data_IF_498192773515
#
_entry.id   IF_498192773515
#
_cell.length_a   1.000
_cell.length_b   1.000
_cell.length_c   1.000
_cell.angle_alpha   90.00
_cell.angle_beta   90.00
_cell.angle_gamma   90.00
#
_symmetry.space_group_name_H-M   'P 1'
#
loop_
_entity.id
_entity.type
_entity.pdbx_description
1 polymer ?
#
# COMPACT_ATOMS: atom_id res chain seq x y z
N UNK A 1 4.24 18.19 22.56
CA UNK A 1 3.45 17.56 20.79
C UNK A 1 4.37 16.62 20.77
N UNK A 2 3.50 15.24 20.80
CA UNK A 2 3.07 13.47 20.29
C UNK A 2 3.49 14.11 18.32
N UNK A 3 4.68 13.76 17.70
CA UNK A 3 4.68 13.51 16.44
C UNK A 3 4.15 12.53 15.88
N UNK A 4 3.25 13.12 15.23
CA UNK A 4 2.19 12.20 15.04
C UNK A 4 2.26 11.29 13.02
N UNK A 5 3.88 11.01 13.38
CA UNK A 5 4.49 10.19 12.41
C UNK A 5 3.69 8.84 12.69
N UNK A 6 3.03 7.98 11.54
CA UNK A 6 2.48 6.86 11.15
C UNK A 6 4.34 6.33 10.85
N UNK A 7 4.56 6.69 9.62
CA UNK A 7 5.92 6.35 8.76
C UNK A 7 7.14 7.50 9.36
N UNK A 8 8.11 6.71 9.79
CA UNK A 8 9.01 7.15 9.73
C UNK A 8 10.15 6.38 9.96
N UNK A 9 10.97 6.88 8.69
CA UNK A 9 12.62 6.18 7.59
C UNK A 9 13.54 7.06 7.36
N UNK A 10 14.03 6.77 8.79
CA UNK A 10 15.62 7.61 8.71
C UNK A 10 16.75 6.65 8.00
N UNK A 11 17.08 7.36 7.27
CA UNK A 11 18.70 7.35 6.65
C UNK A 11 18.86 5.70 6.07
N UNK A 12 17.56 5.54 5.07
CA UNK A 12 17.45 4.08 4.81
C UNK A 12 18.36 3.93 3.84
N UNK A 13 19.42 2.74 3.91
CA UNK A 13 20.00 2.03 2.31
C UNK A 13 19.36 0.62 2.47
N UNK A 14 19.61 0.74 0.89
CA UNK A 14 19.12 -1.13 0.91
C UNK A 14 20.18 -1.25 -0.79
N UNK A 15 21.27 -2.36 0.01
CA UNK A 15 22.26 -2.86 -1.24
C UNK A 15 21.45 -4.78 -1.98
N UNK A 16 21.36 -4.48 -2.87
CA UNK A 16 21.21 -6.07 -2.99
C UNK A 16 22.55 -7.12 -3.80
N UNK A 17 22.44 -7.98 -3.70
CA UNK A 17 24.01 -8.32 -3.74
C UNK A 17 23.61 -9.56 -5.16
N UNK A 18 24.15 -9.50 -6.10
CA UNK A 18 23.81 -10.58 -7.82
C UNK A 18 25.09 -10.95 -7.62
N UNK A 19 25.70 -11.88 -7.17
CA UNK A 19 26.54 -12.69 -7.20
C UNK A 19 27.95 -11.57 -6.48
N UNK A 20 28.45 -11.18 -7.24
CA UNK A 20 29.88 -10.21 -6.79
C UNK A 20 29.50 -8.62 -7.13
N UNK A 21 28.32 -8.80 -8.01
CA UNK A 21 27.65 -6.92 -8.26
C UNK A 21 27.22 -6.66 -7.20
N UNK A 22 27.16 -5.07 -6.26
CA UNK A 22 26.23 -4.55 -5.63
C UNK A 22 25.76 -3.24 -5.97
N UNK A 23 24.25 -3.85 -6.32
CA UNK A 23 23.06 -2.48 -6.68
C UNK A 23 22.69 -1.79 -5.40
N UNK A 24 23.17 -0.58 -5.44
CA UNK A 24 22.79 0.32 -4.42
C UNK A 24 21.31 0.69 -4.64
N UNK A 25 19.95 0.54 -4.32
CA UNK A 25 18.62 0.43 -4.85
C UNK A 25 18.52 1.74 -3.92
N UNK A 26 18.55 2.25 -2.10
CA UNK A 26 18.71 3.21 -1.83
C UNK A 26 19.66 3.59 -1.10
N UNK A 27 20.40 4.96 -0.92
CA UNK A 27 21.59 5.69 -0.73
C UNK A 27 21.46 6.54 0.71
N UNK A 28 20.78 5.94 1.73
CA UNK A 28 20.18 7.45 3.05
C UNK A 28 19.15 8.39 2.64
N UNK A 29 17.91 7.37 2.26
CA UNK A 29 16.45 8.07 1.87
C UNK A 29 15.95 8.36 2.96
N UNK A 30 15.30 9.28 3.82
CA UNK A 30 14.57 9.44 4.44
C UNK A 30 13.40 9.63 4.40
N UNK A 31 12.37 9.67 5.03
CA UNK A 31 10.64 9.66 4.38
C UNK A 31 9.91 9.57 6.01
N UNK A 32 9.34 10.75 6.55
CA UNK A 32 8.38 10.96 7.37
C UNK A 32 6.66 11.65 6.76
N UNK A 33 5.97 10.17 7.64
CA UNK A 33 4.40 10.58 6.96
C UNK A 33 3.42 10.57 8.29
N UNK A 34 2.80 11.80 8.47
CA UNK A 34 1.81 11.84 9.34
C UNK A 34 0.83 10.91 9.19
N UNK A 35 -0.21 10.62 10.28
CA UNK A 35 -1.23 10.05 10.48
C UNK A 35 -2.11 10.35 9.42
N UNK A 36 -3.35 10.12 8.56
CA UNK A 36 -4.30 10.57 7.44
C UNK A 36 -3.65 11.29 6.15
N UNK A 37 -1.96 11.57 6.14
CA UNK A 37 -1.62 12.02 5.14
C UNK A 37 -1.64 11.21 3.77
N UNK A 38 -2.39 12.20 2.62
CA UNK A 38 -2.40 11.82 1.57
C UNK A 38 -0.85 11.86 0.82
N UNK A 39 -0.08 11.03 0.74
CA UNK A 39 1.55 11.04 -0.21
C UNK A 39 1.67 10.89 -1.51
N UNK A 40 1.94 11.24 -2.31
CA UNK A 40 2.68 10.59 -3.62
C UNK A 40 4.29 10.52 -4.02
N UNK A 41 4.86 9.30 -4.32
CA UNK A 41 6.01 8.94 -4.16
C UNK A 41 6.26 8.94 -5.80
N UNK A 42 7.10 10.13 -6.43
CA UNK A 42 7.23 9.80 -7.70
C UNK A 42 8.85 9.65 -8.36
N UNK A 43 9.34 9.55 -9.32
CA UNK A 43 10.74 9.65 -9.46
C UNK A 43 10.86 8.80 -10.60
N UNK A 44 11.82 8.74 -11.59
CA UNK A 44 12.27 8.24 -12.88
C UNK A 44 12.32 6.17 -12.26
N UNK A 45 12.20 5.76 -13.56
CA UNK A 45 12.47 4.46 -13.51
C UNK A 45 13.88 3.72 -13.41
N UNK A 46 14.14 2.81 -12.31
CA UNK A 46 15.31 2.82 -11.62
C UNK A 46 15.45 3.47 -10.66
N UNK A 47 14.86 5.01 -10.37
CA UNK A 47 15.04 5.76 -8.84
C UNK A 47 15.04 4.88 -7.94
N UNK A 48 14.39 3.66 -7.27
CA UNK A 48 14.22 3.44 -6.11
C UNK A 48 13.35 2.93 -5.42
N UNK A 49 12.27 3.50 -5.92
CA UNK A 49 10.76 3.55 -5.75
C UNK A 49 9.75 2.48 -5.23
N UNK A 50 9.99 1.50 -5.70
CA UNK A 50 9.77 -0.05 -5.66
C UNK A 50 10.53 -0.76 -4.52
N UNK A 51 11.82 -0.47 -4.44
CA UNK A 51 12.78 -0.52 -3.35
C UNK A 51 12.04 0.10 -1.56
N UNK A 52 11.99 1.46 -2.02
CA UNK A 52 11.28 2.77 -0.81
C UNK A 52 10.08 1.59 -0.40
N UNK A 53 9.22 1.49 -1.52
CA UNK A 53 7.60 0.72 -1.46
C UNK A 53 8.22 -0.78 -0.85
N UNK A 54 8.45 -1.48 -0.85
CA UNK A 54 9.11 -2.85 -0.25
C UNK A 54 9.29 -2.59 1.32
N UNK A 55 10.49 -2.14 1.20
CA UNK A 55 10.69 -1.51 2.85
C UNK A 55 9.35 -0.86 3.84
N UNK A 56 8.96 0.40 3.24
CA UNK A 56 7.39 0.94 4.19
C UNK A 56 6.51 -0.24 4.09
N UNK A 57 6.01 -0.91 3.02
CA UNK A 57 5.21 -2.41 3.28
C UNK A 57 5.78 -3.23 3.98
N UNK A 58 6.62 -3.43 4.53
CA UNK A 58 7.20 -4.31 5.52
C UNK A 58 7.34 -5.63 4.51
N UNK A 59 7.55 -5.49 3.08
CA UNK A 59 7.95 -6.88 2.34
C UNK A 59 9.80 -6.94 2.43
N UNK A 60 10.09 -6.03 2.57
CA UNK A 60 11.22 -6.62 2.78
C UNK A 60 11.94 -5.17 3.68
N UNK A 61 13.79 -5.96 4.03
CA UNK A 61 14.03 -4.84 5.16
C UNK A 61 15.06 -3.80 4.64
N UNK A 62 15.75 -2.57 4.82
CA UNK A 62 16.49 -2.10 4.97
C UNK A 62 17.90 -2.87 5.17
N UNK A 63 19.06 -2.39 4.42
CA UNK A 63 20.56 -2.74 4.83
C UNK A 63 20.53 -2.21 5.76
N UNK A 64 20.58 -0.68 6.10
CA UNK A 64 21.09 -0.23 7.23
C UNK A 64 19.84 1.03 7.42
N UNK A 65 20.15 1.65 8.38
CA UNK A 65 18.97 2.96 8.98
C UNK A 65 17.87 2.47 9.66
N UNK A 66 17.39 3.73 10.49
CA UNK A 66 15.83 2.89 11.28
C UNK A 66 14.34 3.42 10.40
N UNK A 67 13.42 2.42 10.71
CA UNK A 67 12.45 2.26 10.05
C UNK A 67 10.99 1.88 11.40
N UNK A 68 10.30 2.75 11.37
CA UNK A 68 9.36 2.96 12.33
C UNK A 68 7.75 2.69 11.51
N UNK A 69 7.16 2.39 12.02
CA UNK A 69 5.45 1.80 11.21
C UNK A 69 4.42 2.25 12.47
N UNK A 70 3.94 2.96 12.36
CA UNK A 70 3.20 3.55 13.55
C UNK A 70 3.67 3.08 15.09
N UNK A 71 4.75 3.77 15.09
CA UNK A 71 5.63 3.52 16.57
C UNK A 71 6.76 1.83 16.81
N UNK A 72 5.97 0.94 15.46
CA UNK A 72 6.97 -0.01 16.01
C UNK A 72 8.11 0.08 15.17
N UNK A 73 9.18 -0.74 15.49
CA UNK A 73 10.42 -0.34 14.87
C UNK A 73 10.21 -1.43 14.07
N UNK A 74 10.10 -1.36 12.96
CA UNK A 74 10.44 -2.85 11.79
C UNK A 74 11.41 -3.20 11.23
N UNK A 75 12.93 -2.31 11.19
CA UNK A 75 13.82 -2.40 10.65
C UNK A 75 14.05 -4.08 11.13
N UNK A 76 14.21 -4.09 12.33
CA UNK A 76 14.96 -5.25 13.23
C UNK A 76 13.79 -6.55 13.47
N UNK A 77 13.01 -6.71 12.97
CA UNK A 77 12.05 -7.63 13.05
C UNK A 77 12.39 -9.03 11.93
N UNK A 78 11.62 -9.78 12.39
CA UNK A 78 12.31 -11.15 11.69
C UNK A 78 11.41 -11.67 10.38
N UNK A 79 11.24 -12.39 9.68
CA UNK A 79 10.32 -12.66 8.64
C UNK A 79 8.66 -12.85 9.37
N UNK A 80 8.99 -13.64 10.45
CA UNK A 80 7.72 -13.74 11.02
C UNK A 80 6.89 -12.66 11.52
N UNK A 81 7.51 -11.94 12.23
CA UNK A 81 7.07 -10.20 13.13
C UNK A 81 6.84 -9.38 11.70
N UNK A 82 7.82 -9.62 10.05
CA UNK A 82 7.24 -8.92 9.27
C UNK A 82 5.87 -8.96 8.65
N UNK A 83 5.52 -10.16 8.48
CA UNK A 83 4.09 -10.46 7.97
C UNK A 83 3.54 -10.36 9.04
N UNK A 84 3.43 -10.25 9.84
CA UNK A 84 2.28 -9.85 11.13
C UNK A 84 2.53 -8.30 11.22
N UNK A 85 3.41 -7.43 10.77
CA UNK A 85 2.98 -6.17 10.70
C UNK A 85 2.43 -5.58 9.61
N UNK A 86 3.08 -6.41 8.28
CA UNK A 86 2.59 -6.49 7.27
C UNK A 86 0.69 -6.62 7.02
N UNK A 87 0.42 -7.83 7.88
CA UNK A 87 -1.01 -8.23 7.87
C UNK A 87 -1.55 -7.20 8.58
N UNK A 88 -1.51 -6.58 9.57
CA UNK A 88 -2.28 -5.69 10.24
C UNK A 88 -2.35 -3.91 10.17
N UNK A 89 -1.01 -3.96 9.26
CA UNK A 89 -0.46 -1.75 9.71
C UNK A 89 -0.47 -1.51 8.16
N UNK A 90 -0.70 -2.44 7.02
CA UNK A 90 -0.32 -2.39 5.14
C UNK A 90 -1.44 -2.37 4.69
N UNK A 91 -2.10 -2.14 4.06
CA UNK A 91 -2.92 -2.76 3.28
C UNK A 91 -2.29 -2.48 1.44
N UNK A 92 -2.20 -3.13 0.73
CA UNK A 92 -1.62 -2.85 -0.85
C UNK A 92 -2.60 -2.89 -1.94
N UNK A 93 -2.64 -1.99 -2.84
CA UNK A 93 -3.03 -1.83 -3.80
C UNK A 93 -1.86 -1.75 -5.07
N UNK A 94 -2.49 -2.93 -5.98
CA UNK A 94 -1.60 -2.80 -6.72
C UNK A 94 -1.82 -2.37 -8.30
N UNK A 95 -1.17 -2.15 -9.50
CA UNK A 95 -1.40 -1.86 -10.87
C UNK A 95 -2.39 -3.00 -11.39
N UNK A 96 -1.88 -4.18 -11.59
CA UNK A 96 -2.17 -5.64 -11.66
C UNK A 96 -3.16 -6.18 -11.01
N UNK A 97 -3.76 -5.42 -9.91
CA UNK A 97 -5.04 -6.09 -9.12
C UNK A 97 -4.12 -6.90 -7.90
N UNK A 98 -3.62 -7.90 -8.30
CA UNK A 98 -2.85 -9.27 -7.75
C UNK A 98 -4.19 -9.87 -6.74
N UNK A 99 -5.33 -10.04 -7.79
CA UNK A 99 -6.47 -11.27 -7.24
C UNK A 99 -6.05 -12.77 -7.60
N UNK A 100 -6.74 -13.18 -6.72
CA UNK A 100 -6.84 -14.54 -6.98
C UNK A 100 -7.77 -15.02 -7.79
N UNK A 101 -7.38 -15.59 -8.99
CA UNK A 101 -8.33 -15.39 -10.09
C UNK A 101 -9.21 -16.78 -9.88
N UNK A 102 -8.79 -17.79 -9.05
CA UNK A 102 -10.70 -18.91 -8.81
C UNK A 102 -11.25 -18.46 -7.81
N UNK A 103 -10.98 -17.36 -7.02
CA UNK A 103 -11.36 -16.90 -5.54
C UNK A 103 -13.01 -15.80 -6.23
N UNK A 104 -13.61 -15.71 -5.25
CA UNK A 104 -14.77 -14.96 -5.92
C UNK A 104 -14.42 -13.70 -5.18
N UNK A 105 -14.79 -12.02 -5.43
CA UNK A 105 -14.69 -11.08 -4.96
C UNK A 105 -14.84 -11.15 -3.37
N UNK A 106 -15.59 -11.82 -2.57
CA UNK A 106 -15.59 -12.40 -0.84
C UNK A 106 -14.17 -12.78 -0.43
N UNK A 107 -14.36 -14.12 -1.33
CA UNK A 107 -13.03 -14.64 -0.87
C UNK A 107 -11.46 -14.08 -0.84
N UNK A 108 -11.54 -13.08 -2.25
CA UNK A 108 -10.27 -11.94 -2.15
C UNK A 108 -10.44 -11.27 -0.90
N UNK A 109 -11.77 -10.92 -0.62
CA UNK A 109 -11.32 -9.45 0.68
C UNK A 109 -11.04 -10.21 1.96
N UNK A 110 -11.85 -11.81 2.17
CA UNK A 110 -11.47 -12.20 3.20
C UNK A 110 -10.09 -13.13 3.32
N UNK A 111 -8.75 -12.91 2.51
CA UNK A 111 -7.77 -13.69 2.79
C UNK A 111 -6.87 -12.85 3.55
N UNK A 112 -6.82 -11.67 3.66
CA UNK A 112 -5.71 -11.15 4.75
C UNK A 112 -6.75 -11.36 6.43
N UNK A 113 -7.83 -11.42 6.69
CA UNK A 113 -8.91 -11.76 8.04
C UNK A 113 -8.09 -13.15 8.02
N UNK A 114 -8.11 -14.19 7.09
CA UNK A 114 -8.04 -15.67 7.65
C UNK A 114 -6.22 -15.72 8.22
N UNK A 115 -5.23 -14.77 7.76
CA UNK A 115 -3.98 -14.11 8.35
C UNK A 115 -3.66 -13.85 9.52
N UNK A 116 -4.91 -13.22 10.20
CA UNK A 116 -4.77 -12.00 11.24
C UNK A 116 -4.82 -12.78 12.41
N UNK A 117 -4.09 -12.38 13.33
CA UNK A 117 -3.97 -13.14 14.96
C UNK A 117 -4.57 -12.49 15.56
N UNK A 118 -6.26 -11.31 15.21
CA UNK A 118 -6.96 -10.90 16.02
C UNK A 118 -7.94 -11.52 16.18
N UNK A 119 -8.54 -11.87 17.20
CA UNK A 119 -9.89 -12.94 17.43
C UNK A 119 -10.54 -11.89 17.51
N UNK A 120 -11.84 -12.44 17.52
CA UNK A 120 -13.46 -11.57 18.25
C UNK A 120 -14.15 -11.02 16.94
N UNK A 121 -14.14 -11.07 15.97
CA UNK A 121 -14.85 -10.61 14.64
C UNK A 121 -15.17 -11.49 13.84
N UNK A 122 -16.49 -11.66 13.09
CA UNK A 122 -16.68 -12.12 12.35
C UNK A 122 -16.13 -11.87 10.59
N UNK A 123 -15.28 -12.64 10.39
CA UNK A 123 -14.43 -12.37 9.15
C UNK A 123 -14.88 -12.08 7.52
N UNK A 124 -16.40 -12.93 7.53
CA UNK A 124 -17.20 -12.93 6.79
C UNK A 124 -17.85 -11.79 6.81
N UNK A 125 -18.34 -10.87 7.68
CA UNK A 125 -19.02 -9.83 8.24
C UNK A 125 -17.95 -8.59 7.57
N UNK A 126 -16.99 -8.85 8.10
CA UNK A 126 -16.11 -7.63 8.16
C UNK A 126 -15.55 -7.33 6.07
N UNK A 127 -15.39 -8.35 5.90
CA UNK A 127 -14.85 -8.52 4.53
C UNK A 127 -16.47 -8.20 3.95
N UNK A 128 -17.97 -8.43 3.93
CA UNK A 128 -18.67 -8.09 3.06
C UNK A 128 -19.34 -6.31 3.47
N UNK A 129 -18.90 -5.95 4.63
CA UNK A 129 -18.44 -4.28 4.86
C UNK A 129 -17.71 -3.37 3.78
N UNK A 130 -16.83 -4.38 3.65
CA UNK A 130 -15.40 -3.72 2.71
C UNK A 130 -16.00 -3.50 1.69
N UNK A 131 -16.44 -4.92 1.09
CA UNK A 131 -17.25 -4.81 -0.35
C UNK A 131 -18.46 -3.82 -0.64
N UNK A 132 -19.16 -3.64 0.66
CA UNK A 132 -20.16 -2.73 0.17
C UNK A 132 -19.59 -0.96 0.14
N UNK A 133 -18.25 -0.73 1.12
CA UNK A 133 -18.07 0.37 1.28
C UNK A 133 -16.89 0.83 -0.08
N UNK A 134 -17.27 -0.22 -0.88
CA UNK A 134 -16.17 0.16 -2.52
C UNK A 134 -17.26 -0.21 -3.54
N UNK A 135 -18.63 0.19 -2.99
CA UNK A 135 -19.84 -0.07 -4.28
C UNK A 135 -20.28 -1.27 -5.05
N UNK A 136 -19.38 -2.48 -4.51
CA UNK A 136 -19.60 -4.19 -4.28
C UNK A 136 -20.32 -5.18 -4.45
N UNK A 137 -21.38 -4.63 -3.24
CA UNK A 137 -22.56 -5.46 -3.05
C UNK A 137 -23.15 -6.55 -3.30
N UNK A 138 -23.02 -6.36 -4.85
CA UNK A 138 -24.40 -7.13 -5.62
C UNK A 138 -22.99 -7.48 -6.92
N UNK A 139 -21.69 -7.65 -6.92
CA UNK A 139 -20.35 -8.64 -7.08
C UNK A 139 -19.58 -9.31 -6.23
N UNK A 140 -20.09 -9.45 -4.76
CA UNK A 140 -19.77 -10.36 -3.95
C UNK A 140 -19.01 -11.91 -4.13
N UNK A 141 -20.12 -12.59 -5.03
CA UNK A 141 -19.67 -13.63 -5.73
C UNK A 141 -19.02 -14.11 -7.02
N UNK A 142 -18.91 -12.78 -7.90
CA UNK A 142 -18.25 -12.87 -8.98
C UNK A 142 -16.97 -12.92 -8.95
N UNK A 143 -16.29 -13.93 -9.81
CA UNK A 143 -14.52 -13.70 -9.79
C UNK A 143 -13.86 -12.70 -10.58
N UNK A 144 -12.94 -12.75 -10.91
CA UNK A 144 -11.93 -11.63 -11.43
C UNK A 144 -12.47 -11.24 -12.89
N UNK A 145 -12.36 -12.57 -13.48
CA UNK A 145 -13.01 -12.58 -15.58
C UNK A 145 -14.25 -12.16 -15.14
N UNK A 146 -15.21 -12.08 -14.51
CA UNK A 146 -16.37 -11.92 -14.68
C UNK A 146 -16.49 -10.26 -14.38
N UNK A 147 -15.71 -9.83 -14.21
CA UNK A 147 -15.60 -8.05 -13.34
C UNK A 147 -14.86 -7.22 -14.57
N UNK A 148 -15.06 -6.16 -14.87
CA UNK A 148 -14.53 -4.92 -15.39
C UNK A 148 -12.91 -4.88 -14.61
N UNK A 149 -12.34 -3.94 -15.19
CA UNK A 149 -11.06 -3.82 -14.60
C UNK A 149 -10.93 -2.82 -13.31
N UNK A 150 -11.59 -1.84 -13.66
CA UNK A 150 -12.79 -1.03 -12.29
C UNK A 150 -12.92 -1.61 -10.98
N UNK A 151 -14.16 -2.72 -11.39
CA UNK A 151 -14.38 -3.73 -10.60
C UNK A 151 -13.10 -4.48 -9.82
N UNK A 152 -12.56 -5.02 -10.53
CA UNK A 152 -11.06 -5.89 -9.90
C UNK A 152 -10.01 -4.88 -9.18
N UNK A 153 -10.50 -3.55 -9.18
CA UNK A 153 -9.90 -2.67 -8.45
C UNK A 153 -9.69 -2.12 -7.27
N UNK A 154 -11.51 -2.14 -7.32
CA UNK A 154 -11.93 -1.84 -5.86
C UNK A 154 -12.11 -2.81 -4.97
N UNK A 155 -12.05 -4.10 -5.86
CA UNK A 155 -11.95 -5.59 -4.99
C UNK A 155 -10.49 -5.62 -4.35
N UNK A 156 -9.63 -4.98 -4.75
CA UNK A 156 -7.87 -5.16 -4.71
C UNK A 156 -8.61 -3.82 -3.54
N UNK A 157 -9.07 -2.85 -3.71
CA UNK A 157 -9.08 -1.65 -2.55
C UNK A 157 -9.70 -2.35 -1.40
N UNK A 158 -10.57 -2.89 -1.36
CA UNK A 158 -11.57 -3.88 -0.25
C UNK A 158 -10.65 -4.35 0.53
N UNK A 159 -9.86 -5.48 -0.14
CA UNK A 159 -8.72 -6.35 0.49
C UNK A 159 -7.72 -5.44 0.92
N UNK A 160 -7.32 -4.67 0.64
CA UNK A 160 -6.23 -3.64 1.34
C UNK A 160 -7.04 -2.88 2.64
N UNK A 161 -7.94 -2.70 3.15
CA UNK A 161 -8.44 -2.07 3.35
C UNK A 161 -9.44 -3.05 4.59
N UNK A 162 -9.49 -4.50 4.22
CA UNK A 162 -10.73 -4.80 5.54
C UNK A 162 -9.88 -5.30 6.57
N UNK A 163 -8.50 -5.10 7.28
CA UNK A 163 -7.83 -5.05 8.10
C UNK A 163 -7.65 -3.29 8.74
N UNK A 164 -8.03 -2.87 8.35
CA UNK A 164 -8.31 -0.92 9.04
C UNK A 164 -6.53 -0.88 9.34
N UNK A 165 -5.66 -1.08 8.04
CA UNK A 165 -4.76 -0.60 8.15
C UNK A 165 -4.14 0.94 8.76
N UNK A 166 -2.95 0.68 9.33
CA UNK A 166 -2.33 2.26 9.24
C UNK A 166 -2.36 3.09 8.00
N UNK A 167 -1.48 1.99 7.27
CA UNK A 167 -1.17 2.90 6.00
C UNK A 167 -2.07 1.95 4.41
N UNK A 168 -2.31 2.41 3.99
CA UNK A 168 -1.92 2.07 2.34
C UNK A 168 -1.51 2.51 1.65
N UNK A 169 -1.01 1.17 0.25
CA UNK A 169 0.22 1.51 -0.72
C UNK A 169 -0.28 1.29 -1.73
N UNK A 170 -0.30 2.37 -2.40
CA UNK A 170 -1.05 2.34 -3.81
C UNK A 170 -0.29 2.16 -4.96
N UNK A 171 0.21 1.50 -5.73
CA UNK A 171 1.42 0.94 -6.63
C UNK A 171 0.82 1.06 -8.26
N UNK A 172 1.20 2.29 -9.14
CA UNK A 172 0.21 3.07 -9.82
C UNK A 172 -1.50 2.54 -10.13
N UNK A 173 -2.22 2.65 -8.91
CA UNK A 173 -3.16 2.54 -9.24
C UNK A 173 -4.33 2.40 -9.77
N UNK A 174 -4.05 3.06 -11.34
CA UNK A 174 -5.26 3.65 -12.07
C UNK A 174 -4.03 2.95 -13.86
N UNK A 175 -3.05 2.78 -13.66
CA UNK A 175 -2.24 2.26 -14.41
C UNK A 175 -2.28 1.47 -15.68
N UNK A 176 -3.67 0.16 -15.06
CA UNK A 176 -4.69 -0.77 -16.32
C UNK A 176 -5.47 -0.22 -15.90
N UNK A 177 -6.62 1.27 -16.13
CA UNK A 177 -7.81 1.35 -16.49
C UNK A 177 -7.69 2.60 -17.50
N UNK A 178 -8.95 2.35 -17.85
CA UNK A 178 -9.55 3.90 -18.86
C UNK A 178 -9.52 4.66 -17.97
N UNK A 179 -9.48 6.00 -18.19
CA UNK A 179 -9.61 7.49 -17.55
C UNK A 179 -10.70 7.48 -16.70
N UNK A 180 -12.12 7.08 -16.84
CA UNK A 180 -13.11 7.13 -16.50
C UNK A 180 -12.87 6.49 -14.58
N UNK A 181 -12.96 5.24 -15.01
CA UNK A 181 -12.04 3.97 -14.17
C UNK A 181 -11.67 4.64 -13.15
N UNK A 182 -10.03 4.65 -13.51
CA UNK A 182 -9.23 5.46 -12.98
C UNK A 182 -9.67 6.73 -11.83
N UNK A 183 -10.41 7.78 -13.00
CA UNK A 183 -10.92 8.50 -11.66
C UNK A 183 -11.86 8.09 -10.40
N UNK A 184 -12.72 7.42 -10.93
CA UNK A 184 -13.77 6.49 -9.88
C UNK A 184 -12.71 6.02 -8.86
N UNK A 185 -11.72 5.32 -9.26
CA UNK A 185 -10.85 4.52 -8.30
C UNK A 185 -9.96 5.64 -7.49
N UNK A 186 -9.52 6.04 -8.15
CA UNK A 186 -8.73 8.14 -7.37
C UNK A 186 -9.75 8.36 -6.30
N UNK A 187 -10.79 8.84 -6.86
CA UNK A 187 -12.02 9.58 -5.98
C UNK A 187 -12.27 8.81 -4.80
N UNK A 188 -12.23 7.07 -4.79
CA UNK A 188 -12.65 6.31 -3.94
C UNK A 188 -11.71 6.27 -2.77
N UNK A 189 -10.30 5.82 -2.99
CA UNK A 189 -9.38 5.83 -2.51
C UNK A 189 -8.92 7.33 -1.33
N UNK A 190 -9.09 8.19 -2.13
CA UNK A 190 -9.42 9.78 -1.19
C UNK A 190 -10.32 9.56 -0.60
N UNK A 191 -11.66 9.13 -0.62
CA UNK A 191 -12.79 9.37 0.08
C UNK A 191 -11.98 8.38 1.37
N UNK A 192 -11.85 7.30 1.30
CA UNK A 192 -11.49 5.84 2.28
C UNK A 192 -10.17 7.22 3.04
N UNK A 193 -9.53 7.44 2.44
CA UNK A 193 -8.61 7.81 3.62
C UNK A 193 -9.20 9.24 4.12
N UNK A 194 -10.34 9.99 3.83
CA UNK A 194 -11.11 10.85 4.50
C UNK A 194 -12.02 10.56 5.54
N UNK A 195 -12.58 9.05 5.20
CA UNK A 195 -13.22 8.24 6.19
C UNK A 195 -12.89 7.51 7.13
N UNK A 196 -11.86 6.94 6.86
CA UNK A 196 -11.50 5.96 7.53
C UNK A 196 -10.15 6.51 8.20
N UNK A 197 -9.62 7.79 8.37
CA UNK A 197 -8.16 8.53 8.18
C UNK A 197 -6.82 7.64 8.47
N UNK A 198 -7.21 6.73 7.40
CA UNK A 198 -6.03 5.90 6.88
C UNK A 198 -5.00 6.08 5.82
N UNK A 199 -3.72 6.43 6.20
CA UNK A 199 -2.69 7.17 5.26
C UNK A 199 -2.59 5.93 3.98
N UNK A 200 -2.67 7.51 2.90
CA UNK A 200 -2.53 6.42 1.64
C UNK A 200 -0.91 7.49 1.37
N UNK A 201 -0.49 6.17 0.54
CA UNK A 201 0.93 6.27 -0.20
C UNK A 201 0.86 6.00 -1.50
N UNK A 202 0.93 7.04 -2.59
CA UNK A 202 0.52 6.98 -4.11
C UNK A 202 2.28 6.36 -4.43
N UNK A 203 2.48 5.16 -4.96
CA UNK A 203 3.65 5.83 -6.02
C UNK A 203 3.20 5.42 -7.60
N UNK A 204 3.57 6.80 -8.20
CA UNK A 204 3.28 6.96 -9.60
C UNK A 204 3.95 8.11 -9.85
N UNK A 205 4.12 7.69 -11.59
CA UNK A 205 4.41 8.86 -12.84
C UNK A 205 3.57 9.20 -13.29
N UNK A 206 2.81 9.54 -12.69
CA UNK A 206 1.94 10.36 -13.62
C UNK A 206 1.68 11.68 -12.37
N UNK A 207 1.95 12.65 -13.12
CA UNK A 207 1.52 14.13 -12.57
C UNK A 207 0.23 14.61 -12.00
N UNK A 208 -0.98 14.19 -13.09
CA UNK A 208 -2.21 14.23 -12.49
C UNK A 208 -2.41 13.87 -11.72
N UNK A 209 -2.27 12.50 -10.97
CA UNK A 209 -2.54 11.75 -9.69
C UNK A 209 -1.61 12.15 -8.74
N UNK A 210 -0.65 12.52 -8.96
CA UNK A 210 0.92 13.07 -7.70
C UNK A 210 -0.08 14.74 -7.44
N UNK A 211 -0.53 15.24 -8.39
CA UNK A 211 -1.18 16.75 -8.08
C UNK A 211 -2.04 16.64 -7.15
N UNK A 212 -3.13 15.82 -7.33
CA UNK A 212 -4.37 15.29 -6.03
C UNK A 212 -3.78 15.35 -4.62
N UNK A 213 -2.40 14.80 -4.56
CA UNK A 213 -1.45 14.35 -3.23
C UNK A 213 -1.67 15.31 -2.41
N UNK A 214 -1.74 15.33 -0.76
CA UNK A 214 -1.14 16.57 0.20
C UNK A 214 0.05 16.91 0.03
N UNK A 215 1.08 16.04 -0.64
CA UNK A 215 2.18 16.46 -0.48
C UNK A 215 2.93 14.93 -1.66
N UNK A 216 4.41 15.63 -2.36
CA UNK A 216 5.12 14.72 -3.35
C UNK A 216 6.13 14.72 -2.46
N UNK A 217 6.85 13.51 -3.04
CA UNK A 217 8.10 13.32 -2.26
C UNK A 217 8.90 12.37 -3.49
N UNK A 218 9.72 13.27 -4.06
CA UNK A 218 10.85 12.85 -4.92
C UNK A 218 11.81 11.96 -4.97
N UNK A 219 11.49 10.52 -5.24
CA UNK A 219 13.34 9.75 -5.00
C UNK A 219 13.96 10.02 -6.53
N UNK A 220 15.31 10.34 -6.47
CA UNK A 220 15.84 9.87 -7.33
C UNK A 220 17.45 9.26 -6.89
N UNK A 221 18.17 8.54 -7.80
CA UNK A 221 19.34 7.48 -7.13
C UNK A 221 19.13 6.97 -6.08
N UNK A 222 18.05 6.61 -5.48
CA UNK A 222 17.99 6.41 -4.33
C UNK A 222 18.11 6.90 -2.92
N UNK A 223 17.72 8.38 -3.24
CA UNK A 223 17.49 9.51 -2.40
C UNK A 223 16.32 10.16 -2.27
N UNK A 224 16.03 10.57 -1.19
CA UNK A 224 14.66 11.87 -1.29
C UNK A 224 14.85 12.89 -1.39
N UNK A 225 14.10 13.48 -1.86
CA UNK A 225 13.70 15.20 -2.00
C UNK A 225 12.74 15.20 -1.64
N UNK A 226 12.33 16.17 -1.02
CA UNK A 226 11.39 16.89 -0.66
C UNK A 226 10.63 18.64 -1.12
#
# INVERSE_FOLDING_TARGET
>A
MTNNWVVKADQITKVYRLGQIEVHALRGASIHIKSGEVVAIVGPSGSGKSTMMNILGALDRPTSGAYLLDGEEVSKLDDEQLADVRNRKVGFVFQTFNLLPRATALANVELPLRYSRQNGFDHRQRALDALVAVDLEDRIRHRPNEMSGGQQQRVAIARAIVNRPSIVMADEPTGNLDTKSGEEVMKLLLKMNKEMGTTLIIITHDAEIAGQCQRIIHIRDGITQE
#
